data_IF_141699451223
#
_entry.id   IF_141699451223
#
_cell.length_a   1.000
_cell.length_b   1.000
_cell.length_c   1.000
_cell.angle_alpha   90.00
_cell.angle_beta   90.00
_cell.angle_gamma   90.00
#
_symmetry.space_group_name_H-M   'P 1'
#
loop_
_entity.id
_entity.type
_entity.pdbx_description
1 polymer ?
#
# COMPACT_ATOMS: atom_id res chain seq x y z
N UNK A 1 31.04 43.80 14.81
CA UNK A 1 30.41 42.21 14.24
C UNK A 1 31.22 41.47 15.49
N UNK A 2 31.03 41.00 16.74
CA UNK A 2 31.56 40.24 17.52
C UNK A 2 31.67 38.65 17.56
N UNK A 3 32.24 38.52 17.01
CA UNK A 3 33.39 36.91 16.97
C UNK A 3 32.98 36.32 18.40
N UNK A 4 31.79 35.88 18.75
CA UNK A 4 31.57 35.43 19.90
C UNK A 4 32.09 33.39 19.88
N UNK A 5 33.10 33.12 20.96
CA UNK A 5 33.32 32.11 21.47
C UNK A 5 32.49 31.09 20.84
N UNK A 6 31.16 31.52 21.02
CA UNK A 6 30.13 30.15 20.24
C UNK A 6 30.24 30.14 18.79
N UNK A 7 30.68 31.22 18.07
CA UNK A 7 30.94 31.01 16.92
C UNK A 7 31.88 30.10 16.47
N UNK A 8 33.07 30.64 17.29
CA UNK A 8 34.36 29.51 17.13
C UNK A 8 33.99 28.31 17.08
N UNK A 9 33.22 27.93 18.34
CA UNK A 9 32.73 26.42 18.53
C UNK A 9 31.98 25.82 17.71
N UNK A 10 30.99 26.65 16.49
CA UNK A 10 30.34 26.04 15.90
C UNK A 10 30.58 25.73 14.43
N UNK A 11 31.93 26.73 14.36
CA UNK A 11 32.75 26.37 13.15
C UNK A 11 33.90 25.43 13.30
N UNK A 12 34.34 25.21 14.50
CA UNK A 12 35.12 23.89 14.57
C UNK A 12 34.40 22.54 14.96
N UNK A 13 33.02 22.69 15.26
CA UNK A 13 32.37 21.15 15.14
C UNK A 13 31.91 21.18 13.77
N UNK A 14 31.72 22.15 12.94
CA UNK A 14 31.39 21.93 11.27
C UNK A 14 32.63 21.24 10.71
N UNK A 15 33.84 21.95 10.98
CA UNK A 15 35.29 21.51 10.63
C UNK A 15 35.29 19.80 10.76
N UNK A 16 35.10 19.78 12.11
CA UNK A 16 35.27 18.19 12.86
C UNK A 16 34.23 17.49 11.94
N UNK A 17 32.93 17.58 11.98
CA UNK A 17 32.42 16.86 10.98
C UNK A 17 32.89 17.15 9.53
N UNK A 18 33.18 18.23 8.82
CA UNK A 18 33.47 17.95 7.39
C UNK A 18 34.98 17.43 7.51
N UNK A 19 35.33 17.03 8.21
CA UNK A 19 36.55 16.48 8.58
C UNK A 19 36.48 14.54 8.70
N UNK A 20 35.23 14.28 9.25
CA UNK A 20 34.67 13.14 9.48
C UNK A 20 34.21 12.58 8.38
N UNK A 21 33.51 13.22 7.58
CA UNK A 21 33.02 12.91 6.57
C UNK A 21 33.67 12.35 5.17
N UNK A 22 34.81 12.97 5.49
CA UNK A 22 35.89 13.31 3.97
C UNK A 22 37.05 11.80 4.47
N UNK A 23 36.71 11.51 5.42
CA UNK A 23 38.13 10.95 6.31
C UNK A 23 37.25 9.04 5.96
N UNK A 24 35.64 8.69 5.81
CA UNK A 24 35.08 7.76 5.30
C UNK A 24 35.15 7.41 4.44
N UNK A 25 35.81 8.27 3.06
CA UNK A 25 35.64 7.68 1.52
C UNK A 25 37.11 6.98 1.72
N UNK A 26 38.13 7.41 2.82
CA UNK A 26 39.46 6.68 2.67
C UNK A 26 39.30 5.57 3.01
N UNK A 27 38.59 5.12 4.45
CA UNK A 27 38.51 3.67 5.15
C UNK A 27 38.11 2.52 4.48
N UNK A 28 37.39 2.93 3.48
CA UNK A 28 36.45 1.49 2.29
C UNK A 28 37.38 1.95 1.15
N UNK A 29 38.39 2.02 1.02
CA UNK A 29 39.25 2.36 -0.35
C UNK A 29 40.90 0.95 -0.01
N UNK A 30 40.29 0.41 1.16
CA UNK A 30 41.83 -0.38 1.92
C UNK A 30 41.56 -1.90 1.74
N UNK A 31 39.90 -1.97 2.24
CA UNK A 31 39.21 -3.59 2.51
C UNK A 31 39.22 -4.51 1.00
N UNK A 32 40.20 -3.97 0.07
CA UNK A 32 40.16 -5.08 -1.29
C UNK A 32 41.38 -4.83 -1.83
N UNK A 33 42.24 -5.56 -1.17
CA UNK A 33 44.09 -5.96 -2.50
C UNK A 33 44.60 -6.61 -1.42
N UNK A 34 44.94 -8.24 -1.13
CA UNK A 34 45.71 -8.36 -0.22
C UNK A 34 47.38 -8.31 -0.20
N UNK A 35 48.50 -8.14 0.78
CA UNK A 35 49.59 -9.00 0.80
C UNK A 35 49.77 -7.77 2.05
N UNK A 36 51.36 -8.73 2.76
CA UNK A 36 51.65 -9.45 3.51
C UNK A 36 52.08 -9.22 4.97
N UNK A 37 52.66 -10.07 5.70
CA UNK A 37 52.30 -10.42 7.02
C UNK A 37 52.87 -9.51 7.96
N UNK A 38 52.65 -8.79 8.81
CA UNK A 38 53.59 -8.87 10.64
C UNK A 38 52.92 -6.85 10.88
N UNK A 39 52.02 -7.32 11.75
CA UNK A 39 51.60 -5.89 12.82
C UNK A 39 50.81 -6.24 14.18
N UNK A 40 50.35 -7.24 14.78
CA UNK A 40 49.10 -6.88 15.73
C UNK A 40 49.93 -5.95 16.30
N UNK A 41 49.35 -5.00 17.09
CA UNK A 41 47.73 -4.82 17.69
C UNK A 41 47.90 -4.01 18.74
N UNK A 42 46.70 -3.08 19.06
CA UNK A 42 45.90 -3.00 20.26
C UNK A 42 44.33 -3.06 20.82
N UNK A 43 43.90 -3.77 20.70
CA UNK A 43 42.61 -4.01 21.66
C UNK A 43 42.10 -3.54 22.42
N UNK A 44 40.79 -2.83 22.72
CA UNK A 44 40.10 -2.19 23.68
C UNK A 44 38.85 -3.31 23.92
N UNK A 45 38.78 -4.25 24.33
CA UNK A 45 37.80 -4.76 25.90
C UNK A 45 38.57 -4.61 26.99
N UNK A 46 37.49 -4.42 27.49
CA UNK A 46 36.42 -5.09 28.33
C UNK A 46 35.41 -3.85 29.27
N UNK A 47 34.00 -4.22 29.22
CA UNK A 47 32.94 -5.09 29.78
C UNK A 47 32.64 -4.45 31.13
N UNK A 48 31.49 -4.13 31.52
CA UNK A 48 30.85 -3.99 32.89
C UNK A 48 28.73 -3.84 32.86
N UNK A 49 28.46 -5.02 32.93
CA UNK A 49 26.75 -4.29 33.42
C UNK A 49 25.59 -4.80 33.20
N UNK A 50 25.14 -6.18 33.21
CA UNK A 50 23.90 -6.82 33.60
C UNK A 50 23.00 -5.82 34.48
N UNK A 51 21.56 -5.54 33.73
CA UNK A 51 20.88 -5.55 34.55
C UNK A 51 19.04 -4.85 33.56
N UNK A 52 18.29 -5.38 34.23
CA UNK A 52 17.12 -5.49 34.01
C UNK A 52 15.92 -5.15 33.41
N UNK A 53 14.69 -6.03 32.98
CA UNK A 53 13.88 -5.84 32.74
C UNK A 53 12.90 -4.62 33.30
N UNK A 54 12.48 -3.48 32.64
CA UNK A 54 11.93 -2.05 33.01
C UNK A 54 12.68 -1.05 33.66
N UNK A 55 13.36 -0.53 33.25
CA UNK A 55 13.50 0.97 33.28
C UNK A 55 13.67 1.77 31.95
N UNK A 56 13.13 3.32 32.16
CA UNK A 56 12.86 4.41 30.85
C UNK A 56 13.98 4.20 30.36
N UNK A 57 13.54 5.37 29.00
CA UNK A 57 14.92 5.06 27.95
C UNK A 57 15.64 6.42 28.55
N UNK A 58 17.20 6.44 29.13
CA UNK A 58 17.41 7.33 29.25
C UNK A 58 17.70 8.15 28.14
N UNK A 59 18.53 9.99 28.50
CA UNK A 59 18.96 11.28 28.39
C UNK A 59 19.57 11.31 27.20
N UNK A 60 20.15 10.41 26.81
CA UNK A 60 20.72 10.12 25.52
C UNK A 60 19.81 9.59 24.63
N UNK A 61 18.97 8.71 24.77
CA UNK A 61 18.10 8.21 23.76
C UNK A 61 16.76 9.07 23.44
N UNK A 62 16.42 10.05 24.65
CA UNK A 62 15.45 11.29 24.36
C UNK A 62 16.31 12.23 23.55
N UNK A 63 17.71 12.59 23.76
CA UNK A 63 17.75 13.60 23.09
C UNK A 63 18.14 13.54 21.39
N UNK A 64 18.62 12.18 21.24
CA UNK A 64 18.65 11.59 19.68
C UNK A 64 17.51 11.43 19.17
N UNK A 65 16.08 11.38 19.61
CA UNK A 65 15.00 11.69 18.95
C UNK A 65 14.77 13.26 18.85
N UNK A 66 15.09 13.50 19.67
CA UNK A 66 15.11 15.36 19.26
C UNK A 66 15.74 16.08 18.69
N UNK A 67 17.40 15.43 18.47
CA UNK A 67 17.51 16.32 17.41
C UNK A 67 17.61 15.30 16.03
N UNK A 68 16.85 14.32 15.74
CA UNK A 68 15.98 14.16 14.80
C UNK A 68 14.54 14.96 14.17
N UNK A 69 14.06 15.49 15.39
CA UNK A 69 13.13 16.13 15.23
C UNK A 69 12.79 17.57 14.98
N UNK A 70 13.78 18.11 14.91
CA UNK A 70 14.23 19.60 14.22
C UNK A 70 15.12 19.64 13.00
N UNK A 71 14.61 18.89 12.03
CA UNK A 71 14.73 19.11 10.36
C UNK A 71 13.75 19.30 9.51
N UNK A 72 12.95 19.81 9.73
CA UNK A 72 11.90 20.41 8.72
C UNK A 72 11.00 21.70 8.87
N UNK A 73 11.67 22.56 9.41
CA UNK A 73 10.35 23.75 9.14
C UNK A 73 11.45 24.65 8.37
N UNK A 74 10.87 25.74 7.16
CA UNK A 74 11.73 26.85 6.52
C UNK A 74 11.93 26.40 5.49
N UNK A 75 12.50 27.23 3.99
CA UNK A 75 10.98 27.79 3.06
C UNK A 75 11.39 27.91 2.01
N UNK A 76 10.87 28.17 0.95
CA UNK A 76 10.49 29.25 -0.03
C UNK A 76 9.29 29.33 -0.70
N UNK A 77 8.95 30.64 -1.50
CA UNK A 77 7.61 31.19 -1.71
C UNK A 77 7.50 31.33 -3.19
N UNK A 78 6.55 31.24 -3.50
CA UNK A 78 6.22 32.37 -4.81
C UNK A 78 5.69 31.76 -6.06
N UNK A 79 4.11 31.75 -6.23
CA UNK A 79 3.73 32.18 -8.09
C UNK A 79 2.04 31.79 -8.15
N UNK A 80 1.75 32.76 -8.62
CA UNK A 80 0.40 31.81 -9.35
C UNK A 80 0.31 31.27 -10.34
N UNK A 81 -0.16 30.06 -10.26
CA UNK A 81 -0.45 29.70 -11.80
C UNK A 81 -1.66 28.61 -11.57
N UNK A 82 -2.57 28.44 -12.29
CA UNK A 82 -4.12 27.87 -12.34
C UNK A 82 -3.99 26.09 -12.18
N UNK A 83 -4.38 26.04 -10.94
CA UNK A 83 -4.36 24.61 -10.75
C UNK A 83 -5.35 23.38 -11.82
N UNK A 84 -4.56 22.66 -12.53
CA UNK A 84 -5.12 21.57 -12.74
C UNK A 84 -5.32 20.47 -11.46
N UNK A 85 -5.92 19.99 -10.68
CA UNK A 85 -5.72 19.20 -9.65
C UNK A 85 -5.50 17.96 -10.49
N UNK A 86 -4.43 16.75 -10.15
CA UNK A 86 -4.16 15.46 -10.64
C UNK A 86 -4.03 14.59 -9.35
N UNK A 87 -4.78 13.20 -9.79
CA UNK A 87 -4.89 12.05 -8.86
C UNK A 87 -3.97 11.29 -8.17
N UNK A 88 -3.41 10.67 -7.69
CA UNK A 88 -2.43 9.38 -7.45
C UNK A 88 -3.44 8.36 -6.66
N UNK A 89 -3.89 7.73 -7.13
CA UNK A 89 -4.67 6.10 -6.73
C UNK A 89 -3.18 5.72 -6.19
N UNK A 90 -3.43 5.70 -4.74
CA UNK A 90 -1.84 4.50 -4.35
C UNK A 90 -2.54 3.02 -3.82
N UNK A 91 -1.99 2.13 -4.48
CA UNK A 91 -2.08 1.02 -3.68
C UNK A 91 -0.88 0.87 -2.91
N UNK A 92 -1.81 0.51 -1.22
CA UNK A 92 -0.31 0.06 -0.37
C UNK A 92 -0.69 -1.85 -0.28
N UNK A 93 0.68 -1.97 -0.96
CA UNK A 93 0.45 -3.46 -0.78
C UNK A 93 0.35 -4.28 0.45
N UNK A 94 -0.64 -4.29 0.95
CA UNK A 94 -1.25 -4.83 2.45
C UNK A 94 -0.58 -6.33 2.85
N UNK A 95 0.09 -7.30 1.89
CA UNK A 95 0.53 -8.49 1.99
C UNK A 95 1.91 -8.81 2.38
N UNK A 96 2.39 -8.13 3.19
CA UNK A 96 3.44 -9.30 3.84
C UNK A 96 3.73 -8.58 4.71
N UNK A 97 3.33 -8.54 6.01
CA UNK A 97 3.84 -8.13 7.22
C UNK A 97 3.95 -9.49 8.31
N UNK A 98 4.90 -10.42 7.93
CA UNK A 98 5.12 -12.06 9.03
C UNK A 98 4.79 -11.02 10.35
N UNK A 99 3.58 -12.16 10.95
CA UNK A 99 3.78 -11.85 12.23
C UNK A 99 4.97 -12.13 13.12
N UNK A 100 5.49 -11.17 13.52
CA UNK A 100 6.67 -10.75 14.17
C UNK A 100 7.47 -9.76 14.23
N UNK A 101 7.69 -9.02 12.99
CA UNK A 101 8.32 -7.91 12.85
C UNK A 101 7.35 -6.84 13.82
N UNK A 102 7.96 -6.10 14.36
CA UNK A 102 7.99 -4.84 15.62
C UNK A 102 7.21 -3.35 14.47
N UNK A 103 6.87 -2.46 14.89
CA UNK A 103 6.21 -1.52 13.87
C UNK A 103 8.08 -0.93 14.09
N UNK A 104 9.02 -0.97 14.46
CA UNK A 104 10.38 0.02 15.16
C UNK A 104 10.91 0.52 14.05
N UNK A 105 10.88 0.34 12.44
CA UNK A 105 11.45 0.27 11.09
C UNK A 105 10.69 1.19 10.58
N UNK A 106 9.68 2.12 10.14
CA UNK A 106 9.53 2.67 9.23
C UNK A 106 9.64 3.83 8.38
N UNK A 107 10.14 3.88 7.10
CA UNK A 107 10.28 4.90 6.21
C UNK A 107 8.89 6.36 6.20
N UNK A 108 7.85 5.33 6.06
CA UNK A 108 6.63 5.63 5.56
C UNK A 108 5.93 7.08 6.28
N UNK A 109 5.99 7.38 7.72
CA UNK A 109 4.98 8.58 8.15
C UNK A 109 5.70 9.90 7.24
N UNK A 110 6.87 9.72 6.86
CA UNK A 110 7.18 10.88 5.84
C UNK A 110 6.66 11.29 4.39
N UNK A 111 6.50 9.80 3.74
CA UNK A 111 6.50 9.92 2.63
C UNK A 111 4.23 10.60 2.38
N UNK A 112 3.88 10.02 2.77
CA UNK A 112 2.32 10.27 3.46
C UNK A 112 2.40 12.00 3.46
N UNK A 113 3.13 12.60 3.95
CA UNK A 113 2.86 13.86 4.15
C UNK A 113 3.82 14.46 3.07
N UNK A 114 4.88 13.98 2.24
CA UNK A 114 5.25 14.75 1.09
C UNK A 114 3.59 14.94 -0.04
N UNK A 115 3.31 13.87 -0.07
CA UNK A 115 2.47 14.01 -1.07
C UNK A 115 0.87 14.90 -0.75
N UNK A 116 1.15 14.69 0.77
CA UNK A 116 -0.27 15.48 1.26
C UNK A 116 0.14 17.20 0.98
N UNK A 117 1.16 17.51 0.43
CA UNK A 117 2.01 19.02 0.62
C UNK A 117 1.78 19.78 -0.79
N UNK A 118 1.51 18.42 -1.54
CA UNK A 118 1.05 18.88 -3.00
C UNK A 118 -0.51 18.83 -3.10
N UNK A 119 -1.18 19.81 -4.58
CA UNK A 119 -2.19 19.57 -4.75
C UNK A 119 -2.55 18.39 -5.40
N UNK A 120 -2.45 17.18 -4.86
CA UNK A 120 -2.74 16.12 -5.29
C UNK A 120 -3.93 15.23 -3.82
N UNK A 121 -5.13 14.52 -5.23
CA UNK A 121 -5.89 13.90 -4.52
C UNK A 121 -5.30 12.47 -4.58
N UNK A 122 -5.99 11.73 -3.26
CA UNK A 122 -4.69 10.60 -2.69
C UNK A 122 -6.40 9.27 -2.55
N UNK A 123 -5.90 8.81 -3.07
CA UNK A 123 -7.28 7.30 -2.93
C UNK A 123 -6.42 5.84 -2.69
N UNK A 124 -6.14 5.40 -1.32
CA UNK A 124 -5.79 4.05 -1.29
C UNK A 124 -6.83 2.92 -2.10
N UNK A 125 -6.19 2.21 -2.57
CA UNK A 125 -7.06 1.09 -3.43
C UNK A 125 -6.58 -0.27 -3.11
N UNK A 126 -7.75 -1.06 -2.65
CA UNK A 126 -7.00 -2.81 -2.50
C UNK A 126 -8.30 -3.77 -3.16
N UNK A 127 -7.67 -4.85 -3.26
CA UNK A 127 -8.52 -5.98 -3.25
C UNK A 127 -8.77 -6.73 -2.23
N UNK A 128 -9.76 -6.99 -1.47
CA UNK A 128 -9.75 -7.10 0.08
C UNK A 128 -11.21 -7.96 0.07
N UNK A 129 -11.31 -8.61 0.78
CA UNK A 129 -12.70 -9.26 0.79
C UNK A 129 -12.98 -10.04 2.00
N UNK A 130 -12.08 -9.28 2.92
CA UNK A 130 -12.12 -9.75 4.36
C UNK A 130 -11.80 -8.87 5.53
N UNK A 131 -11.68 -7.53 5.50
CA UNK A 131 -10.99 -6.63 5.86
C UNK A 131 -12.03 -5.23 5.49
N UNK A 132 -13.02 -4.63 6.50
CA UNK A 132 -13.87 -3.97 6.46
C UNK A 132 -12.77 -2.95 5.80
N UNK A 133 -13.79 -1.45 5.18
CA UNK A 133 -13.43 0.00 5.09
C UNK A 133 -12.41 0.45 6.50
N UNK A 134 -13.18 -0.01 7.45
CA UNK A 134 -13.02 0.51 9.15
C UNK A 134 -11.66 -0.04 9.52
N UNK A 135 -11.65 -1.32 9.49
CA UNK A 135 -10.20 -2.10 9.90
C UNK A 135 -9.58 -2.06 9.25
N UNK A 136 -9.24 -1.77 8.26
CA UNK A 136 -8.13 -1.39 6.95
C UNK A 136 -7.79 0.39 7.54
N UNK A 137 -8.93 1.66 7.86
CA UNK A 137 -8.88 2.53 8.28
C UNK A 137 -7.86 2.46 9.39
N UNK A 138 -8.23 1.84 10.86
CA UNK A 138 -7.78 1.72 11.74
C UNK A 138 -6.32 1.01 11.61
N UNK A 139 -6.08 0.28 11.24
CA UNK A 139 -4.85 -0.76 11.15
C UNK A 139 -3.63 0.52 9.94
N UNK A 140 -4.11 1.25 9.24
CA UNK A 140 -3.73 1.94 8.18
C UNK A 140 -2.99 3.44 9.19
N UNK A 141 -4.05 4.11 10.18
CA UNK A 141 -3.34 4.89 11.07
C UNK A 141 -3.02 4.69 12.23
N UNK A 142 -3.05 3.22 12.53
CA UNK A 142 -2.22 2.68 13.68
C UNK A 142 -0.78 2.30 13.30
N UNK A 143 -0.61 2.25 11.79
CA UNK A 143 0.83 2.06 11.41
C UNK A 143 1.50 3.90 11.16
N UNK A 144 0.94 4.75 11.31
CA UNK A 144 1.39 6.04 11.19
C UNK A 144 0.80 6.81 10.02
N UNK A 145 -0.11 6.27 9.16
CA UNK A 145 -0.27 7.16 8.09
C UNK A 145 -1.41 7.81 8.39
N UNK A 146 -1.55 9.23 8.72
CA UNK A 146 -2.26 10.25 8.13
C UNK A 146 -3.25 9.91 7.04
N UNK A 147 -4.54 9.58 7.44
CA UNK A 147 -5.52 8.94 6.54
C UNK A 147 -6.82 9.18 6.59
N UNK A 148 -7.96 9.69 6.15
CA UNK A 148 -9.47 9.32 6.10
C UNK A 148 -10.07 8.89 5.58
N UNK A 149 -11.54 7.71 6.20
CA UNK A 149 -11.96 7.06 5.36
C UNK A 149 -12.44 7.22 4.50
N UNK A 150 -12.66 8.48 3.75
CA UNK A 150 -13.50 8.70 2.21
C UNK A 150 -12.10 8.36 1.36
N UNK A 151 -10.78 8.52 1.59
CA UNK A 151 -9.56 8.62 1.12
C UNK A 151 -9.53 6.95 0.30
N UNK A 152 -9.96 5.77 1.26
CA UNK A 152 -9.88 4.69 1.08
C UNK A 152 -11.16 3.60 0.24
N UNK A 153 -11.05 3.31 -1.14
CA UNK A 153 -11.69 2.42 -1.71
C UNK A 153 -11.32 1.31 -1.73
N UNK A 154 -12.28 0.30 -2.05
CA UNK A 154 -12.07 -1.31 -1.61
C UNK A 154 -12.84 -2.08 -2.74
N UNK A 155 -12.52 -3.23 -3.00
CA UNK A 155 -13.28 -4.06 -3.93
C UNK A 155 -14.77 -4.63 -3.59
N UNK A 156 -14.73 -4.13 -1.65
CA UNK A 156 -16.05 -4.44 -1.32
C UNK A 156 -17.11 -2.93 -1.41
N UNK A 157 -16.12 -1.92 -1.00
CA UNK A 157 -16.74 -0.79 -1.35
C UNK A 157 -17.26 -0.81 -3.17
N UNK A 158 -16.85 -0.95 -4.31
CA UNK A 158 -17.14 -1.65 -5.38
C UNK A 158 -18.47 -2.58 -5.59
N UNK A 159 -18.00 -3.68 -4.59
CA UNK A 159 -19.40 -4.80 -4.49
C UNK A 159 -20.83 -3.63 -3.99
N UNK A 160 -20.42 -2.92 -3.51
CA UNK A 160 -21.28 -2.39 -2.38
C UNK A 160 -22.28 -1.53 -3.31
N UNK A 161 -21.22 -0.60 -4.06
CA UNK A 161 -22.21 0.67 -4.85
C UNK A 161 -22.67 -0.26 -6.03
N UNK A 162 -22.44 -1.21 -6.64
CA UNK A 162 -23.16 -2.23 -7.84
C UNK A 162 -24.43 -2.26 -7.55
N UNK A 163 -24.76 -3.27 -5.85
CA UNK A 163 -25.60 -3.61 -5.32
C UNK A 163 -26.24 -2.26 -5.13
N UNK A 164 -26.39 -1.41 -4.80
CA UNK A 164 -27.31 0.08 -4.58
C UNK A 164 -27.75 0.45 -5.76
N UNK A 165 -26.97 0.59 -6.99
CA UNK A 165 -27.22 1.04 -8.62
C UNK A 165 -28.02 -0.24 -8.83
N UNK A 166 -27.88 -1.33 -8.72
CA UNK A 166 -29.02 -2.65 -9.41
C UNK A 166 -29.87 -2.64 -8.27
N UNK A 167 -30.38 -1.68 -7.35
CA UNK A 167 -31.04 -1.85 -6.17
C UNK A 167 -31.94 -3.36 -5.86
N UNK A 168 -30.23 -4.61 -5.75
CA UNK A 168 -30.84 -5.71 -5.26
C UNK A 168 -30.43 -6.07 -3.37
N UNK A 169 -31.22 -7.40 -3.22
CA UNK A 169 -31.01 -7.51 -2.25
C UNK A 169 -29.82 -8.83 -2.00
N UNK A 170 -28.34 -9.09 -1.85
CA UNK A 170 -28.03 -10.19 -2.69
C UNK A 170 -27.72 -11.40 -0.64
N UNK A 171 -27.33 -12.02 -0.97
CA UNK A 171 -27.04 -13.48 -0.47
C UNK A 171 -25.54 -13.18 -0.57
N UNK A 172 -25.10 -13.13 0.56
CA UNK A 172 -23.49 -12.52 0.63
C UNK A 172 -23.22 -13.88 1.15
N UNK A 173 -21.72 -14.11 0.36
CA UNK A 173 -20.63 -15.22 0.27
C UNK A 173 -19.73 -14.43 0.90
N UNK A 174 -19.75 -13.95 1.75
CA UNK A 174 -18.19 -13.09 2.12
C UNK A 174 -18.27 -13.08 4.46
N UNK A 175 -16.78 -13.26 4.45
CA UNK A 175 -16.04 -13.04 5.32
C UNK A 175 -16.92 -12.78 6.66
N UNK A 176 -17.39 -12.63 7.35
CA UNK A 176 -18.24 -11.57 8.46
C UNK A 176 -17.22 -10.57 8.56
N UNK A 177 -16.51 -10.13 8.68
CA UNK A 177 -15.17 -8.96 9.01
C UNK A 177 -15.49 -8.13 7.99
N UNK A 178 -16.03 -8.36 6.79
CA UNK A 178 -16.42 -7.59 5.75
C UNK A 178 -17.83 -7.26 5.41
N UNK A 179 -18.38 -7.85 6.57
CA UNK A 179 -20.38 -7.43 6.72
C UNK A 179 -20.28 -6.09 6.55
N UNK A 180 -19.75 -5.24 8.22
CA UNK A 180 -20.15 -4.20 8.27
C UNK A 180 -19.74 -3.19 6.86
N UNK A 181 -19.05 -3.58 5.84
CA UNK A 181 -19.25 -2.57 4.44
C UNK A 181 -20.68 -2.54 3.65
N UNK A 182 -21.58 -3.86 4.21
CA UNK A 182 -23.05 -3.87 3.83
C UNK A 182 -23.72 -3.30 4.44
N UNK A 183 -23.32 -2.86 5.79
CA UNK A 183 -24.36 -2.55 6.16
C UNK A 183 -25.72 -1.04 5.60
N UNK A 184 -26.64 -1.37 5.72
CA UNK A 184 -28.02 -0.66 5.70
C UNK A 184 -28.37 -1.55 4.09
N UNK A 185 -27.58 -2.12 3.37
CA UNK A 185 -28.62 -3.27 2.20
C UNK A 185 -29.45 -4.41 2.68
N UNK A 186 -30.65 -4.33 2.43
CA UNK A 186 -31.43 -5.02 2.87
C UNK A 186 -30.97 -6.88 2.27
N UNK A 187 -30.75 -7.57 3.34
CA UNK A 187 -30.63 -9.11 2.81
C UNK A 187 -31.79 -10.65 2.69
N UNK A 188 -33.00 -9.68 3.24
CA UNK A 188 -34.40 -10.76 3.05
C UNK A 188 -34.40 -11.05 1.99
N UNK A 189 -35.03 -11.76 1.45
CA UNK A 189 -35.23 -12.48 0.13
C UNK A 189 -34.47 -12.14 -0.95
N UNK A 190 -33.23 -12.61 -0.51
CA UNK A 190 -32.17 -12.44 -1.84
C UNK A 190 -32.50 -12.74 -3.03
N UNK A 191 -32.35 -11.58 -3.87
CA UNK A 191 -32.34 -11.39 -5.21
C UNK A 191 -31.37 -11.30 -6.04
N UNK A 192 -29.91 -11.14 -5.56
CA UNK A 192 -28.46 -11.14 -5.88
C UNK A 192 -27.70 -12.07 -5.23
N UNK A 193 -26.23 -12.31 -6.04
CA UNK A 193 -25.28 -13.51 -4.88
C UNK A 193 -23.96 -12.30 -5.23
N UNK A 194 -23.41 -12.83 -4.33
CA UNK A 194 -21.99 -11.70 -3.73
C UNK A 194 -21.17 -12.93 -3.40
N UNK A 195 -20.22 -12.70 -4.29
CA UNK A 195 -18.82 -14.28 -3.28
C UNK A 195 -18.10 -13.19 -3.62
N UNK A 196 -17.55 -13.41 -2.09
CA UNK A 196 -16.50 -13.15 -1.68
C UNK A 196 -14.89 -13.90 -0.79
N UNK A 197 -13.70 -14.74 -0.49
CA UNK A 197 -13.78 -15.30 -0.13
C UNK A 197 -14.00 -15.68 1.67
N UNK A 198 -15.16 -16.62 1.44
CA UNK A 198 -15.59 -16.96 2.60
C UNK A 198 -15.71 -17.92 2.74
N UNK A 199 -13.97 -18.96 3.45
CA UNK A 199 -14.38 -20.36 3.62
C UNK A 199 -15.31 -21.40 4.19
N UNK A 200 -15.91 -20.25 5.34
CA UNK A 200 -17.09 -21.13 6.18
C UNK A 200 -18.30 -21.29 5.46
N UNK A 201 -18.24 -20.38 4.46
CA UNK A 201 -19.77 -20.11 3.45
C UNK A 201 -19.96 -21.22 2.35
N UNK A 202 -18.57 -21.65 1.98
CA UNK A 202 -17.66 -22.82 0.63
C UNK A 202 -18.06 -24.14 1.04
N UNK A 203 -19.31 -24.46 1.81
CA UNK A 203 -19.98 -25.79 1.90
C UNK A 203 -21.13 -26.07 0.49
N UNK A 204 -21.67 -26.96 0.64
CA UNK A 204 -22.68 -27.52 -0.89
C UNK A 204 -23.59 -26.91 -0.51
N UNK A 205 -24.58 -27.00 1.00
CA UNK A 205 -25.73 -26.54 1.54
C UNK A 205 -25.85 -24.74 0.71
N UNK A 206 -24.81 -24.25 0.90
CA UNK A 206 -24.95 -22.42 0.67
C UNK A 206 -24.62 -22.33 -1.09
N UNK A 207 -23.47 -23.05 -1.65
CA UNK A 207 -23.31 -23.23 -3.04
C UNK A 207 -24.08 -23.16 -3.78
N UNK A 208 -25.11 -24.73 -3.14
CA UNK A 208 -26.84 -24.82 -3.98
C UNK A 208 -28.08 -24.00 -3.78
N UNK A 209 -27.89 -22.95 -2.37
CA UNK A 209 -28.71 -21.62 -2.45
C UNK A 209 -28.65 -20.73 -3.49
N UNK A 210 -26.74 -20.28 -3.70
CA UNK A 210 -26.37 -19.46 -4.53
C UNK A 210 -26.90 -19.96 -6.12
N UNK A 211 -26.56 -21.17 -6.42
CA UNK A 211 -27.05 -21.78 -6.95
C UNK A 211 -28.52 -21.72 -7.81
N UNK A 212 -28.89 -21.78 -7.13
CA UNK A 212 -30.66 -21.23 -7.40
C UNK A 212 -31.20 -20.40 -7.69
N UNK A 213 -30.93 -19.46 -6.37
CA UNK A 213 -30.84 -17.83 -6.71
C UNK A 213 -30.63 -17.55 -8.25
N UNK A 214 -29.00 -17.90 -8.63
CA UNK A 214 -28.78 -17.51 -10.09
C UNK A 214 -29.72 -18.06 -10.73
N UNK A 215 -30.24 -19.22 -10.82
CA UNK A 215 -30.90 -20.02 -12.30
C UNK A 215 -32.75 -18.98 -11.89
N UNK A 216 -32.98 -18.57 -11.18
CA UNK A 216 -33.98 -17.97 -11.18
C UNK A 216 -33.61 -16.19 -11.61
N UNK A 217 -32.40 -15.84 -11.71
CA UNK A 217 -31.89 -14.77 -12.97
C UNK A 217 -31.63 -13.87 -11.98
N UNK A 218 -31.22 -14.13 -10.85
CA UNK A 218 -29.78 -13.32 -10.17
C UNK A 218 -28.90 -13.08 -10.47
N UNK A 219 -28.26 -11.71 -10.61
CA UNK A 219 -26.67 -11.63 -10.52
C UNK A 219 -26.01 -11.74 -10.04
N UNK A 220 -25.17 -12.96 -10.42
CA UNK A 220 -23.63 -13.00 -9.98
C UNK A 220 -22.59 -12.03 -9.87
N UNK A 221 -22.54 -11.97 -8.90
CA UNK A 221 -21.21 -10.59 -8.74
C UNK A 221 -20.07 -11.37 -8.11
N UNK A 222 -18.89 -11.05 -8.16
CA UNK A 222 -17.36 -11.53 -8.02
C UNK A 222 -17.06 -10.75 -7.37
N UNK A 223 -15.99 -10.47 -6.25
CA UNK A 223 -15.24 -9.50 -5.33
C UNK A 223 -13.77 -9.35 -6.29
N UNK A 224 -13.41 -10.48 -6.42
CA UNK A 224 -12.35 -11.18 -7.26
C UNK A 224 -12.08 -12.44 -7.84
N UNK A 225 -11.46 -13.00 -8.98
CA UNK A 225 -11.46 -14.03 -9.14
C UNK A 225 -10.08 -15.04 -8.84
N UNK A 226 -9.66 -14.31 -7.88
CA UNK A 226 -8.45 -15.15 -7.82
C UNK A 226 -8.24 -16.55 -7.58
N UNK A 227 -7.20 -17.30 -7.89
CA UNK A 227 -7.15 -18.74 -8.06
C UNK A 227 -7.01 -19.38 -6.66
N UNK A 228 -6.04 -18.68 -6.15
CA UNK A 228 -5.29 -19.09 -4.61
C UNK A 228 -4.66 -17.96 -4.45
N UNK A 229 -4.32 -18.02 -2.74
CA UNK A 229 -4.04 -17.13 -1.98
C UNK A 229 -2.67 -18.00 -1.14
N UNK A 230 -1.18 -17.45 -0.64
CA UNK A 230 -0.58 -17.78 0.11
C UNK A 230 -0.66 -17.73 1.52
N UNK A 231 -1.09 -18.54 2.44
CA UNK A 231 -0.86 -18.67 3.91
C UNK A 231 0.36 -18.98 4.39
N UNK A 232 0.92 -19.03 5.52
CA UNK A 232 1.90 -19.64 5.97
C UNK A 232 2.23 -21.41 5.90
N UNK A 233 1.31 -21.76 6.23
CA UNK A 233 1.30 -23.35 5.95
C UNK A 233 1.26 -23.79 4.30
N UNK A 234 0.74 -23.19 3.04
CA UNK A 234 0.82 -23.58 1.45
C UNK A 234 -0.23 -22.29 0.97
N UNK A 235 -0.59 -23.23 -0.60
CA UNK A 235 -1.27 -22.18 -1.50
C UNK A 235 -2.56 -22.71 -0.55
N UNK A 236 -3.97 -22.05 -0.65
CA UNK A 236 -5.37 -22.16 -0.30
C UNK A 236 -5.68 -21.70 -1.69
N UNK A 237 -6.94 -21.87 -1.77
CA UNK A 237 -8.00 -22.13 -2.81
C UNK A 237 -8.74 -20.62 -2.27
N UNK A 238 -8.51 -19.52 -3.78
CA UNK A 238 -8.99 -18.14 -3.34
C UNK A 238 -10.55 -18.18 -3.30
N UNK A 239 -11.12 -17.32 -3.75
CA UNK A 239 -12.80 -17.46 -4.66
C UNK A 239 -13.30 -17.84 -5.51
N UNK A 240 -12.31 -17.51 -6.45
CA UNK A 240 -12.28 -17.90 -7.79
C UNK A 240 -12.92 -19.35 -8.30
N UNK A 241 -12.21 -20.35 -7.96
CA UNK A 241 -12.85 -21.45 -8.18
C UNK A 241 -13.96 -21.84 -7.45
N UNK A 242 -14.65 -21.11 -6.42
CA UNK A 242 -16.74 -21.29 -5.52
C UNK A 242 -16.72 -20.28 -6.91
N UNK A 243 -16.63 -19.01 -7.90
CA UNK A 243 -17.01 -18.45 -8.40
C UNK A 243 -17.06 -19.39 -9.94
N UNK A 244 -15.99 -19.80 -10.30
CA UNK A 244 -16.51 -20.73 -11.70
C UNK A 244 -16.92 -21.46 -11.57
N UNK A 245 -17.35 -22.63 -10.07
CA UNK A 245 -18.36 -23.94 -9.90
C UNK A 245 -19.40 -23.02 -10.09
N UNK A 246 -20.40 -21.66 -10.19
CA UNK A 246 -21.28 -21.46 -10.11
C UNK A 246 -21.74 -20.74 -11.73
N UNK A 247 -20.25 -20.14 -11.82
CA UNK A 247 -20.64 -19.69 -13.70
C UNK A 247 -20.94 -20.98 -14.09
N UNK A 248 -19.69 -22.13 -14.14
CA UNK A 248 -20.40 -23.50 -14.80
C UNK A 248 -21.67 -24.13 -14.90
N UNK A 249 -22.17 -24.14 -13.78
CA UNK A 249 -23.30 -24.49 -13.17
C UNK A 249 -24.48 -24.14 -13.82
N UNK A 250 -24.44 -22.61 -14.36
CA UNK A 250 -25.28 -21.84 -14.64
C UNK A 250 -25.43 -21.41 -15.89
N UNK A 251 -23.95 -21.71 -16.39
CA UNK A 251 -24.01 -21.26 -17.97
C UNK A 251 -24.22 -19.53 -18.24
N UNK A 252 -23.20 -19.01 -16.86
CA UNK A 252 -23.87 -17.47 -16.59
C UNK A 252 -22.00 -16.61 -16.49
N UNK A 253 -21.86 -15.79 -16.70
CA UNK A 253 -20.53 -14.99 -16.02
C UNK A 253 -20.73 -14.17 -14.48
N UNK A 254 -19.99 -14.28 -13.59
CA UNK A 254 -19.75 -13.01 -12.57
C UNK A 254 -19.55 -11.50 -13.16
N UNK A 255 -20.49 -10.87 -12.67
CA UNK A 255 -19.56 -9.77 -12.96
C UNK A 255 -18.58 -9.18 -11.69
N UNK A 256 -17.35 -8.99 -12.20
CA UNK A 256 -16.21 -8.92 -11.57
C UNK A 256 -16.00 -7.20 -11.07
N UNK A 257 -15.71 -6.77 -9.83
CA UNK A 257 -15.98 -5.53 -9.38
C UNK A 257 -14.73 -5.56 -8.87
N UNK A 258 -13.81 -6.42 -8.60
CA UNK A 258 -12.31 -5.80 -8.52
C UNK A 258 -11.43 -5.73 -9.76
N UNK A 259 -10.04 -5.08 -9.05
CA UNK A 259 -9.09 -5.08 -9.67
C UNK A 259 -8.79 -6.87 -10.45
N UNK A 260 -8.36 -7.13 -11.84
CA UNK A 260 -8.03 -5.48 -12.98
C UNK A 260 -9.30 -4.86 -13.39
N UNK A 261 -10.60 -5.30 -13.05
CA UNK A 261 -11.56 -4.48 -13.56
C UNK A 261 -11.87 -3.15 -14.15
N UNK A 262 -12.20 -2.66 -14.75
CA UNK A 262 -11.80 -1.24 -15.58
C UNK A 262 -12.91 -0.42 -14.95
N UNK A 263 -13.95 -1.34 -14.36
CA UNK A 263 -15.07 -0.35 -13.52
C UNK A 263 -14.51 0.20 -11.94
N UNK A 264 -13.77 -0.78 -11.63
CA UNK A 264 -12.74 -1.05 -10.17
C UNK A 264 -11.96 0.86 -9.82
N UNK A 265 -11.46 1.14 -11.45
CA UNK A 265 -10.39 2.07 -11.40
C UNK A 265 -11.08 3.11 -11.77
N UNK A 266 -11.91 3.17 -12.42
CA UNK A 266 -12.90 4.08 -12.62
C UNK A 266 -13.67 4.48 -11.46
N UNK A 267 -14.41 3.69 -10.41
CA UNK A 267 -15.23 3.95 -9.43
C UNK A 267 -14.01 4.36 -7.95
N UNK A 268 -12.64 3.94 -8.10
CA UNK A 268 -12.01 4.74 -7.44
C UNK A 268 -11.70 6.73 -8.00
N UNK A 269 -12.01 6.46 -8.84
CA UNK A 269 -11.98 8.31 -9.57
C UNK A 269 -13.50 8.89 -9.34
N UNK A 270 -14.41 8.17 -8.59
CA UNK A 270 -15.82 8.73 -8.61
C UNK A 270 -15.54 9.35 -7.64
N UNK A 271 -16.39 10.93 -7.83
CA UNK A 271 -16.40 12.42 -7.43
C UNK A 271 -15.44 12.95 -6.57
N UNK A 272 -14.13 12.75 -7.61
CA UNK A 272 -12.69 13.66 -7.58
C UNK A 272 -12.49 14.54 -8.18
N UNK A 273 -13.49 14.29 -9.82
CA UNK A 273 -13.60 15.28 -10.92
C UNK A 273 -12.31 15.02 -11.63
N UNK A 274 -11.45 14.20 -11.73
CA UNK A 274 -10.95 13.58 -12.40
C UNK A 274 -10.50 13.08 -13.23
N UNK A 275 -10.19 13.30 -14.64
CA UNK A 275 -10.57 12.33 -15.85
C UNK A 275 -9.24 10.86 -15.59
N UNK A 276 -9.44 10.47 -16.02
CA UNK A 276 -8.93 8.80 -15.89
C UNK A 276 -7.04 8.97 -15.80
N UNK A 277 -7.11 9.94 -17.43
CA UNK A 277 -5.05 10.05 -17.94
C UNK A 277 -5.11 11.36 -16.91
N UNK A 278 -5.75 12.00 -16.14
CA UNK A 278 -4.71 12.90 -15.09
C UNK A 278 -4.20 12.09 -14.00
N UNK A 279 -4.92 10.72 -14.10
CA UNK A 279 -4.42 9.98 -12.78
C UNK A 279 -3.52 8.87 -12.82
N UNK A 280 -3.01 8.62 -11.67
CA UNK A 280 -1.69 7.71 -11.63
C UNK A 280 -1.50 6.50 -10.62
N UNK A 281 -1.80 5.29 -11.03
CA UNK A 281 -1.65 3.98 -9.99
C UNK A 281 -0.21 3.91 -9.62
N UNK A 282 -0.08 3.64 -8.83
CA UNK A 282 1.00 3.15 -8.20
C UNK A 282 0.57 1.49 -7.23
N UNK A 283 1.33 0.41 -7.71
CA UNK A 283 1.09 -0.78 -6.87
C UNK A 283 1.88 -1.97 -7.83
N UNK A 284 2.09 -3.07 -6.73
CA UNK A 284 2.85 -3.95 -6.97
C UNK A 284 2.92 -5.38 -7.83
N UNK A 285 1.53 -5.32 -8.12
CA UNK A 285 1.17 -6.68 -9.02
C UNK A 285 0.77 -5.98 -10.41
N UNK A 286 1.95 -6.49 -11.13
CA UNK A 286 1.83 -5.78 -12.67
C UNK A 286 0.55 -5.56 -13.61
N UNK A 287 -0.26 -6.85 -13.60
CA UNK A 287 -1.61 -7.38 -13.75
C UNK A 287 -2.68 -6.48 -13.28
N UNK A 288 -3.22 -6.54 -11.80
CA UNK A 288 -4.16 -6.12 -11.41
C UNK A 288 -4.20 -4.92 -11.16
N UNK A 289 -2.57 -4.54 -10.79
CA UNK A 289 -2.53 -2.83 -10.71
C UNK A 289 -2.14 -1.82 -11.63
N UNK A 290 -1.66 -2.44 -12.43
CA UNK A 290 -0.63 -1.24 -13.51
C UNK A 290 -1.44 -1.98 -15.07
N UNK A 291 -1.53 -3.25 -15.23
CA UNK A 291 -2.40 -3.11 -16.66
C UNK A 291 -3.40 -2.76 -16.33
N UNK A 292 -4.62 -2.93 -15.16
CA UNK A 292 -5.37 -2.40 -14.88
C UNK A 292 -6.27 -1.04 -15.14
N UNK A 293 -5.22 -0.57 -14.25
CA UNK A 293 -5.00 0.97 -14.49
C UNK A 293 -4.87 1.50 -15.92
N UNK A 294 -4.36 0.71 -16.27
CA UNK A 294 -3.37 1.80 -17.94
C UNK A 294 -4.82 1.26 -19.05
N UNK A 295 -5.46 -0.19 -18.95
CA UNK A 295 -6.38 -0.31 -19.68
C UNK A 295 -7.92 0.48 -19.06
N UNK A 296 -8.01 1.46 -17.77
CA UNK A 296 -8.82 2.07 -17.54
C UNK A 296 -8.34 3.30 -17.95
N UNK A 297 -7.45 3.82 -18.74
CA UNK A 297 -7.02 5.16 -19.13
C UNK A 297 -5.67 5.88 -18.49
N UNK A 298 -5.56 5.49 -16.96
CA UNK A 298 -4.58 5.94 -16.47
C UNK A 298 -2.70 5.61 -16.41
N UNK A 299 -2.46 6.18 -15.84
CA UNK A 299 -0.64 5.84 -15.96
C UNK A 299 -0.26 4.91 -14.84
N UNK A 300 0.37 3.73 -15.17
CA UNK A 300 0.35 3.36 -13.78
C UNK A 300 2.14 2.96 -14.01
N UNK A 301 2.49 2.92 -12.23
CA UNK A 301 3.63 2.65 -11.80
C UNK A 301 3.74 1.75 -11.35
N UNK A 302 4.59 0.88 -11.84
CA UNK A 302 5.44 -1.05 -11.04
C UNK A 302 6.00 -0.57 -10.13
N UNK A 303 5.61 -0.65 -8.76
CA UNK A 303 7.00 -0.73 -7.11
C UNK A 303 7.35 -2.19 -7.34
N UNK A 304 8.97 -2.57 -7.21
CA UNK A 304 9.69 -3.88 -7.26
C UNK A 304 9.40 -4.03 -5.91
N UNK A 305 8.51 -3.90 -4.66
CA UNK A 305 8.34 -4.67 -3.68
C UNK A 305 7.32 -5.08 -3.39
N UNK A 306 7.01 -5.72 -2.29
CA UNK A 306 5.46 -6.73 -2.30
C UNK A 306 6.06 -7.75 -3.46
N UNK A 307 4.63 -8.10 -4.31
CA UNK A 307 4.51 -9.40 -4.79
C UNK A 307 5.51 -9.53 -6.00
N UNK A 308 6.11 -8.45 -6.37
CA UNK A 308 6.69 -8.40 -7.92
C UNK A 308 7.99 -9.09 -7.74
N UNK A 309 7.92 -9.51 -9.20
CA UNK A 309 8.98 -10.39 -9.51
C UNK A 309 9.57 -10.21 -10.48
N UNK A 310 10.97 -10.89 -10.55
CA UNK A 310 12.12 -9.57 -12.03
C UNK A 310 11.27 -10.51 -13.22
N UNK A 311 11.04 -8.99 -14.02
CA UNK A 311 10.42 -9.50 -15.62
C UNK A 311 8.98 -9.35 -15.26
N UNK A 312 8.32 -8.76 -14.41
CA UNK A 312 7.14 -8.74 -13.92
C UNK A 312 6.15 -7.73 -15.16
N UNK A 313 7.28 -6.60 -15.35
CA UNK A 313 7.29 -5.20 -16.60
C UNK A 313 6.91 -6.31 -17.78
N UNK A 314 7.43 -7.20 -17.96
CA UNK A 314 7.38 -7.70 -19.50
C UNK A 314 5.91 -8.67 -19.33
N UNK A 315 5.09 -8.29 -18.22
CA UNK A 315 3.47 -9.99 -18.51
C UNK A 315 2.69 -8.50 -18.91
N UNK A 316 2.77 -7.45 -19.27
CA UNK A 316 1.61 -6.56 -20.07
C UNK A 316 2.35 -5.62 -20.75
N UNK A 317 1.09 -5.08 -22.11
CA UNK A 317 1.32 -4.56 -22.68
C UNK A 317 0.39 -3.42 -23.42
N UNK A 318 0.42 -2.13 -23.53
CA UNK A 318 1.54 -1.83 -22.73
C UNK A 318 2.37 -1.65 -21.78
N UNK A 319 4.10 -1.89 -21.58
CA UNK A 319 4.20 -2.13 -20.25
C UNK A 319 3.83 -0.59 -19.43
N UNK A 320 4.15 -1.02 -18.19
CA UNK A 320 4.49 0.34 -17.16
C UNK A 320 4.67 1.56 -17.47
N UNK A 321 4.19 2.51 -16.80
CA UNK A 321 4.92 4.39 -17.69
C UNK A 321 6.00 4.17 -16.96
N UNK A 322 6.02 3.66 -15.87
CA UNK A 322 7.34 3.48 -15.09
C UNK A 322 7.78 2.08 -13.91
N UNK A 323 8.79 2.17 -13.74
CA UNK A 323 9.48 1.19 -12.86
C UNK A 323 10.02 1.35 -11.72
N UNK A 324 9.44 1.48 -10.78
CA UNK A 324 10.90 2.00 -9.43
C UNK A 324 10.98 0.58 -8.23
N UNK A 325 11.78 1.05 -7.81
CA UNK A 325 12.28 0.22 -6.36
C UNK A 325 11.53 0.55 -5.58
N UNK A 326 10.96 1.39 -4.99
CA UNK A 326 9.97 1.67 -4.16
C UNK A 326 8.89 2.65 -3.99
N UNK A 327 7.76 2.74 -3.12
CA UNK A 327 7.03 3.78 -3.31
C UNK A 327 6.81 5.33 -3.28
N UNK A 328 8.29 5.24 -2.33
CA UNK A 328 8.87 7.05 -2.12
C UNK A 328 9.69 7.25 -3.46
N UNK A 329 10.07 6.24 -4.58
CA UNK A 329 10.54 6.48 -5.83
C UNK A 329 9.63 7.12 -6.37
N UNK A 330 8.51 6.34 -6.80
CA UNK A 330 7.19 6.38 -6.99
C UNK A 330 6.62 8.00 -6.79
N UNK A 331 6.33 8.30 -5.88
CA UNK A 331 6.23 9.95 -5.18
C UNK A 331 7.04 10.92 -5.36
N UNK A 332 8.34 10.73 -5.43
CA UNK A 332 9.01 11.70 -5.59
C UNK A 332 9.32 11.66 -7.87
N UNK A 333 9.27 10.64 -8.58
CA UNK A 333 9.18 10.65 -9.57
C UNK A 333 8.02 11.67 -9.96
N UNK A 334 6.42 11.48 -9.24
CA UNK A 334 5.48 12.43 -9.67
C UNK A 334 5.62 13.58 -9.05
N UNK A 335 6.34 13.95 -8.11
CA UNK A 335 6.22 15.17 -7.65
C UNK A 335 7.14 16.13 -8.49
N UNK A 336 8.32 15.62 -9.25
CA UNK A 336 9.03 16.18 -10.20
C UNK A 336 8.80 16.39 -11.54
N UNK A 337 8.18 15.43 -11.66
CA UNK A 337 7.93 15.43 -13.29
C UNK A 337 6.34 15.29 -13.45
N UNK A 338 5.36 15.40 -12.75
CA UNK A 338 4.33 15.36 -13.22
C UNK A 338 3.33 16.43 -12.49
N UNK A 339 4.21 17.43 -11.43
CA UNK A 339 3.75 18.66 -10.81
C UNK A 339 4.60 19.58 -11.13
#
# INVERSE_FOLDING_TARGET
MAFTLYSLLQASLLIVNAVAVLHEERFLRHGELGGPPGLRGVGWGSDQGIGGFGEEPGIKAQLTNLIRSIRTVMRVQGGPFHAVSREVPVELPLGAVPAGCSAAEAPVPIQGAMLRSAPLTVRFVTNTTKESKRDLLERLTGLGFDIAEHEIFTSLTAARNLLEQQQVRPLLLVDDKALPDFTGIGTDNPNAVVVGLAPEHFHYEMMNRAFRLILEGAPLIAIHKARYFKKKDGLCLGPGPFVAGLEYATDTKATVVGKPEKTFFLEALRGTGCAPEEAVMIGDDCRDDVGGAQQAGMRGILVRTGKYRPADENKINPAPYLTCENFPEAVEHILKQML
#
